data_IF_680499320207
#
_entry.id   IF_680499320207
#
_cell.length_a   1.000
_cell.length_b   1.000
_cell.length_c   1.000
_cell.angle_alpha   90.00
_cell.angle_beta   90.00
_cell.angle_gamma   90.00
#
_symmetry.space_group_name_H-M   'P 1'
#
loop_
_entity.id
_entity.type
_entity.pdbx_description
1 polymer ?
#
# COMPACT_ATOMS: atom_id res chain seq x y z
N UNK A 1 9.01 12.06 31.07
CA UNK A 1 6.84 12.53 31.44
C UNK A 1 5.87 11.94 30.10
N UNK A 2 5.79 10.68 30.68
CA UNK A 2 4.82 9.92 29.69
C UNK A 2 3.93 10.36 28.37
N UNK A 3 4.33 9.83 27.36
CA UNK A 3 3.48 10.47 25.81
C UNK A 3 2.57 9.03 26.25
N UNK A 4 0.76 10.15 26.29
CA UNK A 4 -0.40 9.02 26.54
C UNK A 4 -0.51 8.30 25.61
N UNK A 5 -1.02 7.18 25.87
CA UNK A 5 -0.89 6.13 25.13
C UNK A 5 -2.77 6.56 24.90
N UNK A 6 -2.92 7.18 23.84
CA UNK A 6 -4.03 6.91 23.40
C UNK A 6 -5.19 5.68 23.00
N UNK A 7 -5.52 5.20 23.72
CA UNK A 7 -6.01 3.76 23.41
C UNK A 7 -7.06 3.94 22.32
N UNK A 8 -6.92 3.56 21.12
CA UNK A 8 -7.16 3.46 19.75
C UNK A 8 -8.71 2.76 20.21
N UNK A 9 -9.61 2.72 19.49
CA UNK A 9 -11.24 2.15 19.74
C UNK A 9 -10.53 0.76 18.34
N UNK A 10 -10.31 -0.20 19.11
CA UNK A 10 -10.09 -1.41 18.28
C UNK A 10 -11.11 -1.63 17.10
N UNK A 11 -12.09 -1.10 17.03
CA UNK A 11 -13.27 -1.49 16.10
C UNK A 11 -13.07 0.00 14.99
N UNK A 12 -12.17 0.38 14.78
CA UNK A 12 -11.48 2.40 14.02
C UNK A 12 -10.65 1.62 13.13
N UNK A 13 -11.72 1.07 11.59
CA UNK A 13 -10.68 0.96 10.41
C UNK A 13 -10.58 2.44 10.08
N UNK A 14 -8.79 2.69 9.51
CA UNK A 14 -8.95 4.18 8.46
C UNK A 14 -9.25 3.84 7.41
N UNK A 15 -10.07 4.53 7.04
CA UNK A 15 -11.07 5.43 6.07
C UNK A 15 -10.44 5.16 4.48
N UNK A 16 -9.02 4.88 4.57
CA UNK A 16 -7.90 5.29 3.36
C UNK A 16 -8.17 3.51 3.40
N UNK A 17 -7.80 2.71 3.99
CA UNK A 17 -7.76 1.30 3.99
C UNK A 17 -9.27 0.79 3.40
N UNK A 18 -10.58 1.21 3.79
CA UNK A 18 -11.81 0.82 3.81
C UNK A 18 -11.87 1.08 2.09
N UNK A 19 -11.42 2.37 1.54
CA UNK A 19 -11.53 3.20 0.73
C UNK A 19 -10.84 2.30 -0.66
N UNK A 20 -8.99 1.69 -0.06
CA UNK A 20 -8.87 1.19 -0.97
C UNK A 20 -9.41 -0.29 -1.15
N UNK A 21 -9.88 -0.94 0.20
CA UNK A 21 -10.17 -2.77 -0.12
C UNK A 21 -11.96 -2.26 -1.31
N UNK A 22 -12.39 -1.43 -1.35
CA UNK A 22 -13.40 -1.30 -1.89
C UNK A 22 -13.21 -0.83 -3.60
N UNK A 23 -11.92 -0.29 -3.82
CA UNK A 23 -11.19 -0.12 -4.97
C UNK A 23 -10.74 -1.57 -5.85
N UNK A 24 -10.17 -2.33 -5.02
CA UNK A 24 -10.10 -3.69 -5.12
C UNK A 24 -11.18 -4.28 -5.65
N UNK A 25 -12.52 -4.67 -4.88
CA UNK A 25 -13.62 -5.20 -5.44
C UNK A 25 -14.06 -4.63 -6.82
N UNK A 26 -14.16 -3.44 -6.59
CA UNK A 26 -14.33 -2.52 -7.66
C UNK A 26 -13.81 -3.22 -9.36
N UNK A 27 -12.37 -2.75 -9.13
CA UNK A 27 -11.37 -3.21 -10.37
C UNK A 27 -11.42 -5.33 -10.35
N UNK A 28 -12.48 -6.15 -9.78
CA UNK A 28 -11.89 -7.15 -10.05
C UNK A 28 -10.93 -8.03 -9.58
N UNK A 29 -10.42 -7.53 -8.79
CA UNK A 29 -9.16 -7.86 -8.27
C UNK A 29 -9.17 -9.70 -7.75
N UNK A 30 -8.49 -10.58 -8.20
CA UNK A 30 -8.56 -11.79 -7.15
C UNK A 30 -8.78 -12.10 -5.99
N UNK A 31 -9.62 -12.38 -5.20
CA UNK A 31 -10.20 -12.39 -3.53
C UNK A 31 -10.14 -10.94 -3.12
N UNK A 32 -10.15 -10.04 -3.63
CA UNK A 32 -11.11 -8.85 -3.28
C UNK A 32 -12.45 -9.35 -2.71
N UNK A 33 -13.18 -10.01 -2.81
CA UNK A 33 -14.91 -9.94 -3.11
C UNK A 33 -14.84 -10.63 -1.50
N UNK A 34 -14.00 -11.06 -0.93
CA UNK A 34 -13.88 -11.92 0.29
C UNK A 34 -13.18 -11.13 1.53
N UNK A 35 -11.96 -10.43 1.09
CA UNK A 35 -11.07 -9.59 1.52
C UNK A 35 -11.60 -8.32 2.24
N UNK A 36 -12.54 -8.07 1.23
CA UNK A 36 -12.84 -5.89 1.37
C UNK A 36 -14.31 -6.25 2.39
N UNK A 37 -14.47 -5.88 3.46
CA UNK A 37 -15.05 -5.38 4.19
C UNK A 37 -16.74 -4.68 3.75
N UNK A 38 -17.72 -5.22 3.65
CA UNK A 38 -18.92 -4.57 4.03
C UNK A 38 -19.07 -3.49 3.55
N UNK A 39 -18.62 -1.95 4.93
CA UNK A 39 -19.03 -1.11 4.79
C UNK A 39 -18.09 -0.30 3.91
N UNK A 40 -16.78 -0.89 2.91
CA UNK A 40 -16.23 -0.48 2.22
C UNK A 40 -17.04 -0.29 0.95
N UNK A 41 -17.90 -0.33 0.86
CA UNK A 41 -18.83 -0.04 -0.38
C UNK A 41 -19.53 1.13 -0.31
N UNK A 42 -19.83 1.28 0.94
CA UNK A 42 -20.66 2.58 1.08
C UNK A 42 -19.86 4.00 1.12
N UNK A 43 -18.76 3.67 1.75
CA UNK A 43 -17.34 5.03 1.58
C UNK A 43 -16.99 5.04 0.01
N UNK A 44 -17.09 3.81 -0.49
CA UNK A 44 -16.27 4.13 -1.94
C UNK A 44 -17.24 4.67 -2.78
N UNK A 45 -18.66 4.71 -2.65
CA UNK A 45 -19.75 5.29 -3.68
C UNK A 45 -20.15 6.50 -3.06
N UNK A 46 -19.92 7.16 -1.90
CA UNK A 46 -19.57 8.78 -1.41
C UNK A 46 -18.61 9.21 -1.91
N UNK A 47 -17.82 8.65 -1.60
CA UNK A 47 -16.05 9.18 -2.19
C UNK A 47 -15.94 9.55 -3.72
N UNK A 48 -16.87 8.23 -4.49
CA UNK A 48 -16.58 8.66 -5.80
C UNK A 48 -17.92 9.48 -6.52
N UNK A 49 -18.79 9.75 -5.97
CA UNK A 49 -20.04 10.68 -6.20
C UNK A 49 -19.09 12.49 -5.63
N UNK A 50 -18.45 12.06 -4.84
CA UNK A 50 -17.74 13.41 -4.32
C UNK A 50 -16.61 13.78 -5.29
N UNK A 51 -15.95 12.70 -5.68
CA UNK A 51 -14.90 12.67 -6.63
C UNK A 51 -15.26 13.20 -8.40
N UNK A 52 -16.42 12.71 -8.37
CA UNK A 52 -16.78 12.80 -10.00
C UNK A 52 -17.74 14.37 -10.37
N UNK A 53 -18.28 15.09 -9.29
CA UNK A 53 -18.48 16.23 -8.95
C UNK A 53 -17.30 17.03 -8.92
N UNK A 54 -16.31 16.69 -7.96
CA UNK A 54 -14.97 17.30 -8.47
C UNK A 54 -14.49 17.79 -9.68
N UNK A 55 -14.26 16.34 -10.47
CA UNK A 55 -13.63 16.01 -11.73
C UNK A 55 -14.89 16.87 -12.77
N UNK A 56 -16.16 17.38 -12.28
CA UNK A 56 -16.81 17.97 -13.52
C UNK A 56 -16.38 19.50 -13.40
N UNK A 57 -15.69 19.76 -12.19
CA UNK A 57 -15.19 21.02 -12.29
C UNK A 57 -14.10 21.25 -12.35
N UNK A 58 -12.81 19.96 -12.44
CA UNK A 58 -11.38 19.91 -12.37
C UNK A 58 -11.22 19.18 -13.50
N UNK A 59 -11.56 19.04 -14.62
CA UNK A 59 -11.53 18.11 -15.71
C UNK A 59 -10.03 17.05 -16.27
N UNK A 60 -8.97 18.31 -15.24
CA UNK A 60 -7.57 17.76 -15.47
C UNK A 60 -7.17 17.20 -13.83
N UNK A 61 -8.06 16.59 -13.07
CA UNK A 61 -7.80 16.34 -12.18
C UNK A 61 -8.02 13.90 -12.43
N UNK A 62 -6.98 13.59 -11.47
CA UNK A 62 -7.05 12.00 -12.49
C UNK A 62 -7.93 11.25 -11.61
N UNK A 63 -8.51 10.61 -11.54
CA UNK A 63 -9.57 9.75 -11.24
C UNK A 63 -9.09 8.53 -9.91
N UNK A 64 -9.22 9.08 -8.49
CA UNK A 64 -8.52 8.25 -7.46
C UNK A 64 -8.30 6.30 -7.21
N UNK A 65 -9.88 6.35 -7.11
CA UNK A 65 -9.92 4.25 -7.94
C UNK A 65 -8.78 3.89 -9.04
N UNK A 66 -9.01 4.97 -10.38
CA UNK A 66 -8.21 4.11 -11.03
C UNK A 66 -6.36 4.47 -10.86
N UNK A 67 -6.08 5.82 -10.33
CA UNK A 67 -4.44 5.62 -9.67
C UNK A 67 -4.37 4.41 -8.90
N UNK A 68 -5.33 4.15 -7.95
CA UNK A 68 -5.35 2.90 -6.99
C UNK A 68 -5.12 1.22 -7.53
N UNK A 69 -5.94 1.41 -8.26
CA UNK A 69 -5.81 0.28 -9.14
C UNK A 69 -4.63 -0.06 -10.06
N UNK A 70 -3.76 1.16 -10.79
CA UNK A 70 -3.20 0.75 -11.31
C UNK A 70 -1.62 0.77 -10.76
N UNK A 71 -1.92 1.17 -9.83
CA UNK A 71 -0.80 1.38 -8.39
C UNK A 71 -0.70 -0.22 -7.57
N UNK A 72 -1.35 -0.85 -7.48
CA UNK A 72 -1.69 -2.61 -7.02
C UNK A 72 -1.05 -3.34 -8.56
N UNK A 73 -1.36 -2.65 -9.67
CA UNK A 73 -1.31 -3.40 -11.12
C UNK A 73 0.36 -3.30 -11.26
N UNK A 74 0.82 -2.48 -11.35
CA UNK A 74 2.35 -1.97 -11.32
C UNK A 74 3.28 -2.92 -10.22
N UNK A 75 2.47 -3.16 -9.11
CA UNK A 75 3.86 -3.36 -7.97
C UNK A 75 3.22 -4.70 -8.42
N UNK A 76 2.17 -6.15 -8.80
CA UNK A 76 2.13 -6.95 -8.72
C UNK A 76 2.69 -7.35 -10.42
N UNK A 77 2.84 -6.86 -11.30
CA UNK A 77 3.77 -7.19 -12.22
C UNK A 77 5.05 -7.27 -12.01
N UNK A 78 5.58 -6.36 -11.12
CA UNK A 78 7.04 -6.24 -10.73
C UNK A 78 7.17 -7.50 -9.74
N UNK A 79 6.03 -8.05 -9.03
CA UNK A 79 6.40 -9.09 -8.41
C UNK A 79 6.24 -10.12 -8.73
N UNK A 80 5.59 -10.71 -9.71
CA UNK A 80 5.73 -11.61 -10.92
C UNK A 80 7.02 -12.13 -11.48
N UNK A 81 7.88 -11.03 -11.45
CA UNK A 81 8.73 -11.39 -12.08
C UNK A 81 9.98 -10.97 -11.46
N UNK A 82 10.00 -10.72 -9.93
CA UNK A 82 11.37 -11.19 -9.29
C UNK A 82 11.96 -12.24 -8.83
N UNK A 83 10.70 -13.26 -9.43
CA UNK A 83 10.92 -14.71 -8.81
C UNK A 83 11.59 -15.33 -7.70
N UNK A 84 10.94 -14.45 -6.35
CA UNK A 84 11.16 -14.33 -5.05
C UNK A 84 10.02 -15.40 -4.25
N UNK A 85 10.78 -16.55 -3.63
CA UNK A 85 9.14 -17.33 -3.00
C UNK A 85 9.23 -16.77 -1.69
N UNK A 86 9.71 -15.55 -1.26
CA UNK A 86 8.85 -14.95 -0.06
C UNK A 86 8.81 -13.72 0.00
N UNK A 87 7.44 -13.37 0.08
CA UNK A 87 6.64 -11.84 -0.21
C UNK A 87 6.74 -11.47 1.18
N UNK A 88 6.91 -10.11 1.93
CA UNK A 88 6.88 -9.58 2.91
C UNK A 88 5.95 -8.00 2.48
N UNK A 89 4.62 -8.09 2.80
CA UNK A 89 4.00 -7.32 2.42
C UNK A 89 4.10 -6.30 3.77
N UNK A 90 3.95 -5.23 4.00
CA UNK A 90 4.22 -4.49 5.11
C UNK A 90 2.69 -3.24 4.98
N UNK A 91 2.03 -2.70 5.72
CA UNK A 91 0.89 -2.30 6.11
C UNK A 91 -0.17 -2.73 5.03
N UNK A 92 -0.24 -3.94 5.29
CA UNK A 92 -0.90 -5.09 3.75
C UNK A 92 -2.28 -4.49 3.92
N UNK A 93 -2.88 -3.79 5.39
CA UNK A 93 -4.52 -3.51 5.12
C UNK A 93 -5.23 -4.43 4.72
N UNK A 94 -6.33 -4.40 3.57
CA UNK A 94 -7.00 -4.98 3.16
C UNK A 94 -6.81 -5.56 1.65
N UNK A 95 -5.15 -5.51 1.64
CA UNK A 95 -4.81 -5.88 -0.04
C UNK A 95 -5.36 -7.39 0.51
N UNK A 96 -5.72 -7.51 -1.16
CA UNK A 96 -6.10 -8.92 -1.52
C UNK A 96 -5.23 -10.19 -1.80
N UNK A 97 -3.68 -9.39 -2.27
CA UNK A 97 -2.09 -10.17 -2.82
C UNK A 97 -2.09 -11.45 -2.42
N UNK A 98 -1.84 -10.99 -0.70
CA UNK A 98 -1.62 -12.11 0.09
C UNK A 98 -2.48 -13.71 -0.35
N UNK A 99 -3.91 -13.36 -0.17
CA UNK A 99 -4.57 -14.37 -0.55
C UNK A 99 -4.55 -14.77 -1.97
N UNK A 100 -4.15 -14.00 -3.02
CA UNK A 100 -3.82 -14.53 -4.37
C UNK A 100 -2.45 -15.43 -4.35
N UNK A 101 -1.52 -14.36 -3.92
CA UNK A 101 -0.05 -15.32 -4.19
C UNK A 101 0.04 -16.62 -3.20
N UNK A 102 -0.33 -16.56 -2.04
CA UNK A 102 -0.72 -17.94 -1.44
C UNK A 102 -1.18 -19.42 -2.33
N UNK A 103 -1.87 -19.04 -3.01
CA UNK A 103 -2.34 -20.06 -3.97
C UNK A 103 -1.25 -21.20 -4.67
N UNK A 104 0.12 -20.39 -5.02
CA UNK A 104 1.06 -21.07 -4.98
C UNK A 104 1.99 -21.82 -3.90
N UNK A 105 1.77 -23.04 -3.51
CA UNK A 105 2.39 -23.60 -2.25
C UNK A 105 3.85 -22.90 -2.09
N UNK A 106 4.69 -23.01 -3.72
CA UNK A 106 6.04 -22.56 -3.19
C UNK A 106 6.44 -21.29 -3.26
N UNK A 107 5.34 -20.70 -1.96
CA UNK A 107 5.25 -18.96 -2.27
C UNK A 107 5.02 -18.64 -1.21
N UNK A 108 5.65 -18.51 -0.39
CA UNK A 108 5.47 -18.26 1.76
C UNK A 108 5.15 -16.21 1.22
N UNK A 109 4.07 -16.21 1.67
CA UNK A 109 3.40 -14.72 1.95
C UNK A 109 3.19 -13.93 3.27
N UNK A 110 3.80 -13.05 3.72
CA UNK A 110 3.60 -12.71 5.01
C UNK A 110 2.68 -11.26 5.02
N UNK A 111 1.78 -10.90 5.61
CA UNK A 111 1.43 -10.16 6.06
C UNK A 111 1.62 -9.26 7.08
N UNK A 112 2.56 -8.22 6.89
CA UNK A 112 2.47 -7.01 8.15
C UNK A 112 1.50 -6.35 8.43
N UNK A 113 1.48 -5.83 9.56
CA UNK A 113 0.56 -4.40 10.19
C UNK A 113 0.32 -4.29 11.48
N UNK A 114 -0.34 -3.10 11.57
CA UNK A 114 -0.93 -3.09 13.54
C UNK A 114 -1.66 -4.21 14.18
N UNK A 115 -1.81 -4.50 14.63
CA UNK A 115 -2.12 -5.63 15.56
C UNK A 115 -3.79 -5.23 15.39
N UNK A 116 -4.28 -4.26 15.87
CA UNK A 116 -5.78 -4.00 15.52
C UNK A 116 -6.20 -4.21 13.41
N UNK A 117 -5.22 -4.23 12.93
CA UNK A 117 -5.78 -4.23 11.45
C UNK A 117 -5.52 -5.48 11.06
N UNK A 118 -5.05 -6.25 11.38
CA UNK A 118 -4.17 -7.70 12.00
C UNK A 118 -5.72 -8.37 12.18
N UNK A 119 -6.16 -7.97 13.04
CA UNK A 119 -7.49 -8.71 14.08
C UNK A 119 -8.58 -8.73 13.22
N UNK A 120 -8.83 -7.46 12.26
CA UNK A 120 -10.00 -7.16 11.69
C UNK A 120 -9.94 -7.73 10.17
N UNK A 121 -9.07 -7.57 9.65
CA UNK A 121 -8.51 -8.60 8.42
C UNK A 121 -9.08 -9.71 8.61
N UNK A 122 -8.85 -10.43 9.76
CA UNK A 122 -8.83 -12.06 10.16
C UNK A 122 -10.25 -12.20 10.49
N UNK A 123 -10.77 -11.39 10.95
CA UNK A 123 -12.52 -11.57 11.75
C UNK A 123 -12.82 -11.23 9.79
N UNK A 124 -12.81 -10.75 8.77
CA UNK A 124 -13.21 -10.70 7.62
C UNK A 124 -13.20 -11.98 6.90
N UNK A 125 -11.75 -12.59 6.78
CA UNK A 125 -11.74 -13.83 6.44
C UNK A 125 -12.34 -14.91 7.29
N UNK A 126 -12.44 -14.92 8.25
CA UNK A 126 -13.46 -15.55 9.16
C UNK A 126 -14.56 -15.73 8.64
N UNK A 127 -15.38 -14.86 8.17
CA UNK A 127 -16.39 -14.29 7.76
C UNK A 127 -16.95 -15.27 6.26
N UNK A 128 -15.91 -15.24 5.97
CA UNK A 128 -16.45 -16.10 4.61
C UNK A 128 -15.90 -17.46 4.58
N UNK A 129 -16.36 -18.68 3.95
CA UNK A 129 -15.60 -19.82 3.58
C UNK A 129 -14.41 -19.79 2.65
N UNK A 130 -13.87 -18.75 1.15
CA UNK A 130 -12.83 -18.61 1.03
C UNK A 130 -11.97 -18.05 2.01
N UNK A 131 -12.10 -17.17 2.73
CA UNK A 131 -11.36 -16.63 3.82
C UNK A 131 -11.27 -17.15 4.44
N UNK A 132 -11.62 -18.59 5.10
CA UNK A 132 -11.35 -19.52 6.21
C UNK A 132 -10.46 -20.57 5.30
N UNK A 133 -10.64 -20.62 3.91
CA UNK A 133 -9.62 -21.29 3.42
C UNK A 133 -8.51 -20.90 3.15
N UNK A 134 -8.30 -19.51 3.17
CA UNK A 134 -6.80 -18.95 2.91
C UNK A 134 -6.21 -18.71 4.64
N UNK A 135 -6.77 -18.80 5.25
CA UNK A 135 -6.27 -18.96 7.20
C UNK A 135 -5.47 -20.60 7.11
N UNK A 136 -6.13 -21.19 6.72
CA UNK A 136 -5.56 -22.63 6.76
C UNK A 136 -4.60 -22.91 5.98
N UNK A 137 -4.32 -21.69 4.96
CA UNK A 137 -2.64 -22.37 4.29
C UNK A 137 -1.43 -21.90 5.43
N UNK A 138 -0.83 -23.13 5.02
CA UNK A 138 0.71 -22.62 5.76
C UNK A 138 1.54 -21.56 5.20
N UNK A 139 1.33 -21.50 3.64
CA UNK A 139 2.00 -20.79 3.06
C UNK A 139 1.98 -19.06 3.31
N UNK A 140 0.55 -18.49 4.46
CA UNK A 140 -0.28 -17.69 4.39
C UNK A 140 0.18 -16.95 6.11
N UNK A 141 0.71 -16.32 6.18
CA UNK A 141 1.07 -15.72 7.42
C UNK A 141 0.37 -14.45 7.59
N UNK A 142 0.21 -14.09 8.54
CA UNK A 142 -0.30 -12.61 8.91
C UNK A 142 0.41 -12.87 10.70
N UNK A 143 0.94 -11.39 10.59
CA UNK A 143 1.81 -11.13 11.48
C UNK A 143 1.81 -9.38 11.82
N UNK A 144 1.42 -9.27 13.49
CA UNK A 144 1.42 -7.94 13.75
C UNK A 144 2.78 -7.11 14.22
N UNK A 145 2.83 -6.54 13.88
CA UNK A 145 4.30 -5.25 13.99
C UNK A 145 3.94 -3.45 13.60
N UNK A 146 4.99 -3.03 13.51
CA UNK A 146 5.00 -2.03 13.56
C UNK A 146 6.55 -1.95 12.51
N UNK A 147 6.33 -1.08 11.41
CA UNK A 147 7.34 -0.45 10.10
C UNK A 147 8.49 0.24 10.66
N UNK A 148 7.81 0.99 11.63
CA UNK A 148 9.38 1.87 12.63
C UNK A 148 10.21 1.02 12.77
N UNK A 149 9.75 -0.26 13.60
CA UNK A 149 10.76 -0.60 14.18
C UNK A 149 11.71 -1.74 13.42
N UNK A 150 10.87 -2.35 12.59
CA UNK A 150 11.03 -3.44 11.81
C UNK A 150 11.37 -5.27 12.63
N UNK A 151 11.15 -4.61 14.14
CA UNK A 151 12.12 -5.93 14.70
C UNK A 151 11.20 -7.08 14.25
N UNK A 152 9.66 -6.96 13.53
CA UNK A 152 9.59 -8.15 12.90
C UNK A 152 9.98 -9.47 11.60
N UNK A 153 11.59 -8.50 11.05
CA UNK A 153 12.04 -8.81 10.08
C UNK A 153 12.75 -9.87 10.61
N UNK A 154 13.11 -10.23 12.27
CA UNK A 154 14.34 -11.10 12.63
C UNK A 154 13.37 -12.63 12.21
N UNK A 155 12.17 -12.30 13.11
CA UNK A 155 11.42 -13.77 13.00
C UNK A 155 11.44 -14.31 11.45
N UNK A 156 11.85 -13.58 10.37
CA UNK A 156 11.46 -14.34 9.04
C UNK A 156 12.80 -15.22 8.69
N UNK A 157 12.10 -16.09 7.75
CA UNK A 157 13.43 -16.84 7.36
C UNK A 157 14.23 -15.77 6.37
N UNK A 158 15.88 -16.28 6.88
CA UNK A 158 17.09 -15.24 5.99
C UNK A 158 17.03 -15.82 4.76
N UNK A 159 16.22 -15.70 3.45
CA UNK A 159 16.14 -16.38 2.44
C UNK A 159 15.81 -15.05 1.19
N UNK A 160 16.33 -15.05 0.28
CA UNK A 160 15.19 -13.69 -1.14
C UNK A 160 13.93 -13.41 -0.72
N UNK A 161 14.24 -12.56 -0.46
CA UNK A 161 12.83 -11.32 -0.09
C UNK A 161 12.30 -10.33 -0.85
N UNK A 162 10.87 -10.52 -1.66
CA UNK A 162 10.42 -9.06 -2.17
C UNK A 162 9.50 -8.41 -0.72
N UNK A 163 10.08 -7.70 -0.62
CA UNK A 163 9.06 -6.95 0.30
C UNK A 163 8.28 -5.41 -0.79
N UNK A 164 7.03 -5.65 0.15
CA UNK A 164 6.37 -4.61 -0.35
C UNK A 164 5.91 -3.77 0.71
N UNK A 165 5.47 -2.21 0.69
CA UNK A 165 4.68 -1.12 1.44
C UNK A 165 4.17 -0.39 -0.07
N UNK A 166 2.67 -0.63 -0.01
CA UNK A 166 1.37 -0.05 -0.81
C UNK A 166 0.54 0.86 0.22
N UNK A 167 1.11 2.59 -0.28
CA UNK A 167 0.43 3.32 0.22
C UNK A 167 0.42 3.84 1.95
N UNK A 168 1.75 3.48 1.87
CA UNK A 168 2.05 3.57 3.47
C UNK A 168 2.85 4.62 3.28
N UNK A 169 4.26 5.10 2.88
CA UNK A 169 5.11 6.22 2.73
C UNK A 169 4.56 7.65 3.27
N UNK A 170 3.82 7.97 2.36
CA UNK A 170 3.17 9.34 3.13
C UNK A 170 2.75 9.64 4.26
N UNK A 171 2.45 8.25 5.38
CA UNK A 171 2.34 8.34 6.70
C UNK A 171 3.71 9.11 7.64
N UNK A 172 4.59 8.92 7.25
CA UNK A 172 6.01 9.31 7.91
C UNK A 172 6.45 10.55 7.79
N UNK A 173 7.05 11.33 8.45
CA UNK A 173 7.80 12.16 8.67
C UNK A 173 9.26 11.51 7.60
N UNK A 174 10.24 12.50 6.92
CA UNK A 174 11.36 12.27 6.56
C UNK A 174 12.52 11.70 6.95
N UNK A 175 12.47 11.77 7.97
CA UNK A 175 13.23 10.93 8.99
C UNK A 175 12.37 9.91 9.52
N UNK A 176 11.57 9.45 9.48
CA UNK A 176 11.26 8.35 9.89
C UNK A 176 11.36 7.46 8.20
N UNK A 177 11.14 7.80 7.27
CA UNK A 177 11.40 7.44 5.91
C UNK A 177 12.75 6.57 5.66
N UNK A 178 13.55 7.72 6.01
CA UNK A 178 15.03 7.69 6.05
C UNK A 178 15.57 5.98 6.84
N UNK A 179 14.52 6.22 7.83
CA UNK A 179 15.06 5.05 9.14
C UNK A 179 14.52 3.73 8.75
N UNK A 180 13.28 3.62 7.94
CA UNK A 180 12.41 2.22 7.32
C UNK A 180 13.78 2.13 6.34
N UNK A 181 13.57 2.93 5.51
CA UNK A 181 14.32 2.57 3.86
C UNK A 181 15.73 1.99 4.21
N UNK A 182 16.56 2.70 5.64
CA UNK A 182 17.91 1.94 5.79
C UNK A 182 17.67 0.56 6.15
N UNK A 183 16.98 0.27 7.14
CA UNK A 183 16.61 -0.97 8.18
C UNK A 183 16.22 -2.24 6.56
N UNK A 184 15.35 -1.59 5.53
CA UNK A 184 14.82 -2.28 4.42
C UNK A 184 16.40 -2.72 3.62
N UNK A 185 17.09 -1.22 3.34
CA UNK A 185 18.31 -1.99 2.83
C UNK A 185 19.25 -2.94 3.55
N UNK A 186 19.11 -2.68 4.49
CA UNK A 186 20.40 -3.69 5.04
C UNK A 186 19.83 -5.46 5.05
N UNK A 187 18.35 -5.08 5.27
CA UNK A 187 17.64 -6.52 4.93
C UNK A 187 18.15 -7.02 3.78
N UNK A 188 17.71 -6.61 2.41
CA UNK A 188 17.61 -6.72 1.17
C UNK A 188 19.27 -7.06 0.96
N UNK A 189 20.49 -5.82 1.43
CA UNK A 189 21.86 -6.33 1.20
C UNK A 189 22.18 -7.48 1.58
N UNK A 190 21.34 -8.26 2.86
CA UNK A 190 21.34 -9.55 3.81
C UNK A 190 21.54 -10.45 3.20
N UNK A 191 19.88 -10.48 2.97
CA UNK A 191 19.45 -11.66 2.42
C UNK A 191 19.36 -11.91 0.78
N UNK A 192 19.21 -10.77 -0.05
CA UNK A 192 19.24 -10.60 -1.20
C UNK A 192 17.59 -10.15 -1.55
N UNK A 193 17.21 -9.75 -2.48
CA UNK A 193 15.60 -9.60 -2.88
C UNK A 193 15.63 -8.17 -3.79
N UNK A 194 14.44 -7.65 -3.35
CA UNK A 194 13.72 -6.33 -3.86
C UNK A 194 12.69 -5.94 -2.84
N UNK A 195 12.84 -4.52 -3.13
CA UNK A 195 12.00 -3.82 -2.29
C UNK A 195 11.13 -2.78 -2.93
N UNK A 196 9.37 -2.53 -2.84
CA UNK A 196 8.59 -1.89 -3.90
C UNK A 196 7.70 -0.92 -3.19
N UNK A 197 7.62 0.04 -3.41
CA UNK A 197 6.89 1.38 -2.79
C UNK A 197 6.38 2.34 -3.75
N UNK A 198 4.80 2.60 -3.24
CA UNK A 198 4.53 3.42 -4.13
C UNK A 198 4.96 5.27 -3.65
N UNK A 199 4.83 6.16 -3.93
CA UNK A 199 5.00 7.79 -3.86
C UNK A 199 4.37 8.56 -4.72
N UNK A 200 4.19 9.98 -3.54
CA UNK A 200 3.75 10.82 -4.60
C UNK A 200 4.38 12.20 -4.51
N UNK A 201 5.55 11.97 -5.37
CA UNK A 201 6.28 13.30 -5.13
C UNK A 201 5.46 14.45 -5.64
N UNK A 202 6.12 15.52 -4.94
CA UNK A 202 5.71 17.02 -5.39
C UNK A 202 5.67 17.37 -6.84
N UNK A 203 6.75 17.16 -7.57
CA UNK A 203 6.91 17.53 -9.12
C UNK A 203 6.03 16.94 -9.70
N UNK A 204 5.38 15.92 -9.67
CA UNK A 204 4.04 15.29 -10.06
C UNK A 204 2.27 15.98 -10.11
N UNK A 205 2.23 16.63 -8.82
CA UNK A 205 1.28 17.49 -8.60
C UNK A 205 1.24 19.00 -8.16
N UNK A 206 1.55 19.73 -8.98
CA UNK A 206 1.56 21.21 -8.75
C UNK A 206 -0.15 21.81 -8.21
N UNK A 207 -0.34 21.66 -7.13
CA UNK A 207 -1.36 21.89 -6.41
C UNK A 207 -1.85 20.39 -5.50
N UNK A 208 -1.13 20.07 -4.93
CA UNK A 208 -0.64 19.31 -3.87
C UNK A 208 -1.35 19.42 -2.15
N UNK A 209 -1.39 20.97 -2.43
CA UNK A 209 -2.90 21.22 -1.29
C UNK A 209 -3.88 21.19 -1.22
N UNK A 210 -4.41 20.25 -2.70
CA UNK A 210 -6.15 20.48 -3.03
C UNK A 210 -6.22 18.83 -2.79
N UNK A 211 -5.10 18.04 -3.15
CA UNK A 211 -5.65 16.96 -2.86
C UNK A 211 -5.29 16.71 -1.38
N UNK A 212 -4.59 17.38 -0.52
CA UNK A 212 -4.41 17.26 1.21
C UNK A 212 -5.46 18.01 1.60
N UNK A 213 -6.51 18.64 0.75
CA UNK A 213 -7.59 19.71 1.03
C UNK A 213 -8.40 18.73 1.02
N UNK A 214 -8.89 18.27 -0.05
CA UNK A 214 -9.88 16.80 -0.37
C UNK A 214 -9.99 16.14 0.63
N UNK A 215 -8.87 15.17 0.55
CA UNK A 215 -8.74 14.37 1.60
C UNK A 215 -8.72 14.60 3.04
N UNK A 216 -8.45 15.99 3.60
CA UNK A 216 -8.45 16.50 4.94
C UNK A 216 -10.13 16.80 4.60
N UNK A 217 -10.59 17.54 4.17
CA UNK A 217 -12.40 17.82 3.92
C UNK A 217 -13.28 16.25 3.99
N UNK A 218 -12.65 15.04 3.41
CA UNK A 218 -12.98 13.46 3.49
C UNK A 218 -12.90 13.06 5.20
N UNK A 219 -11.66 13.38 5.42
CA UNK A 219 -11.22 13.31 6.64
C UNK A 219 -12.22 13.74 7.56
N UNK A 220 -12.56 15.22 7.49
CA UNK A 220 -13.22 15.90 8.00
C UNK A 220 -15.07 15.60 7.80
N UNK A 221 -15.16 15.45 7.23
CA UNK A 221 -16.77 14.74 6.78
C UNK A 221 -17.11 12.88 6.91
N UNK A 222 -15.95 12.09 7.57
CA UNK A 222 -15.81 10.79 7.79
C UNK A 222 -15.74 11.17 9.56
N UNK A 223 -15.25 12.02 10.69
CA UNK A 223 -15.18 12.26 11.74
C UNK A 223 -13.98 10.97 12.26
N UNK A 224 -12.46 11.18 10.77
CA UNK A 224 -11.49 10.07 11.56
C UNK A 224 -11.00 11.26 12.32
N UNK A 225 -10.08 10.89 13.35
CA UNK A 225 -8.50 11.19 14.31
C UNK A 225 -7.51 10.47 13.59
N UNK A 226 -7.54 10.46 12.42
CA UNK A 226 -6.09 9.59 11.88
C UNK A 226 -4.75 10.67 12.12
N UNK A 227 -3.96 10.05 11.64
CA UNK A 227 -2.70 10.26 11.42
C UNK A 227 -2.67 11.75 10.04
N UNK A 228 -2.14 12.84 10.46
CA UNK A 228 -2.23 13.29 8.77
C UNK A 228 -1.21 12.95 7.86
N UNK A 229 -1.42 13.27 6.91
CA UNK A 229 -0.49 12.88 5.28
C UNK A 229 0.91 13.55 5.66
N UNK A 230 2.06 13.17 5.87
CA UNK A 230 3.23 14.26 6.15
C UNK A 230 3.74 14.30 4.57
N UNK A 231 3.43 15.80 4.36
CA UNK A 231 3.50 16.15 2.69
C UNK A 231 5.01 16.60 3.16
N UNK A 232 5.37 15.72 2.18
CA UNK A 232 7.40 16.51 2.01
C UNK A 232 7.57 17.04 0.72
N UNK A 233 8.64 17.69 0.47
CA UNK A 233 8.98 18.98 -1.10
C UNK A 233 9.74 18.05 -1.65
N UNK A 234 9.41 16.78 -1.84
CA UNK A 234 10.95 16.45 -2.31
C UNK A 234 10.26 15.79 -3.67
N UNK A 235 11.22 16.17 -4.42
CA UNK A 235 10.93 15.42 -6.08
C UNK A 235 11.28 13.83 -6.06
N UNK A 236 10.70 13.33 -7.04
CA UNK A 236 10.76 12.24 -7.46
C UNK A 236 12.55 11.48 -7.65
N UNK A 237 13.22 12.73 -7.56
CA UNK A 237 14.97 12.28 -8.10
C UNK A 237 15.33 12.26 -6.68
N UNK A 238 15.13 13.58 -6.10
CA UNK A 238 15.54 13.14 -3.95
C UNK A 238 14.82 12.40 -3.35
N UNK A 239 13.77 11.80 -3.45
CA UNK A 239 13.83 10.52 -2.49
C UNK A 239 14.28 9.67 -3.25
N UNK A 240 14.84 8.95 -4.64
CA UNK A 240 15.75 8.30 -5.31
C UNK A 240 16.97 8.45 -4.68
N UNK A 241 17.46 9.09 -4.38
CA UNK A 241 19.00 9.90 -3.88
C UNK A 241 19.15 9.53 -2.65
N UNK A 242 17.81 9.66 -1.35
CA UNK A 242 17.43 9.08 -0.38
C UNK A 242 17.43 7.59 -0.25
N UNK A 243 17.16 6.95 -1.15
CA UNK A 243 17.29 5.49 -1.27
C UNK A 243 18.58 5.09 -1.41
N UNK A 244 19.38 5.30 -2.15
CA UNK A 244 20.63 5.59 -2.74
C UNK A 244 21.47 5.69 -1.09
N UNK A 245 21.22 6.60 -0.74
CA UNK A 245 21.78 6.92 0.50
C UNK A 245 21.51 5.82 1.45
N UNK A 246 20.52 5.38 1.62
CA UNK A 246 20.22 4.66 2.71
C UNK A 246 20.68 2.96 1.97
N UNK A 247 21.13 3.16 1.05
CA UNK A 247 22.19 1.94 1.12
C UNK A 247 21.38 1.11 0.11
N UNK A 248 20.66 0.84 -0.62
CA UNK A 248 20.23 0.16 -1.89
C UNK A 248 21.09 0.16 -3.29
N UNK A 249 21.82 -0.53 -3.84
CA UNK A 249 22.53 -0.43 -4.89
C UNK A 249 21.80 0.08 -6.47
N UNK A 250 20.71 -0.14 -6.45
CA UNK A 250 20.12 0.61 -7.36
C UNK A 250 18.54 0.85 -7.07
N UNK A 251 18.06 1.61 -7.67
CA UNK A 251 16.83 2.87 -7.81
C UNK A 251 16.08 2.88 -8.83
N UNK A 252 15.39 2.00 -9.62
CA UNK A 252 14.52 2.45 -10.77
C UNK A 252 13.57 2.81 -10.61
N UNK A 253 13.08 4.16 -10.66
CA UNK A 253 11.89 5.19 -10.69
C UNK A 253 10.98 4.73 -11.63
N UNK A 254 9.89 4.10 -11.33
CA UNK A 254 8.68 3.79 -12.70
C UNK A 254 7.47 4.58 -12.33
N UNK A 255 6.85 5.44 -13.72
CA UNK A 255 5.40 5.70 -13.85
C UNK A 255 4.68 4.92 -14.42
N UNK A 256 3.31 5.47 -14.18
CA UNK A 256 2.19 4.73 -15.04
C UNK A 256 2.11 5.74 -17.05
N UNK A 257 2.33 6.47 -16.56
CA UNK A 257 2.75 7.24 -17.97
C UNK A 257 3.67 6.60 -18.63
N UNK A 258 4.70 6.09 -18.63
CA UNK A 258 5.39 5.67 -19.30
C UNK A 258 5.54 4.68 -19.41
N UNK A 259 5.81 3.64 -20.33
CA UNK A 259 5.57 2.85 -21.48
C UNK A 259 3.98 1.24 -20.82
N UNK A 260 2.94 2.42 -21.06
CA UNK A 260 2.14 2.14 -20.46
C UNK A 260 1.31 0.88 -21.04
N UNK A 261 2.08 0.57 -22.08
CA UNK A 261 1.68 -1.05 -22.52
C UNK A 261 2.29 -2.23 -22.38
N UNK A 262 3.06 -2.09 -21.49
CA UNK A 262 4.41 -2.81 -20.74
C UNK A 262 3.25 -3.18 -19.04
N UNK A 263 2.34 -2.32 -18.96
CA UNK A 263 1.88 -2.23 -17.47
C UNK A 263 0.59 -3.28 -17.26
N UNK A 264 0.37 -3.50 -18.63
CA UNK A 264 -1.02 -4.19 -18.29
C UNK A 264 -2.00 -3.73 -17.44
N UNK A 265 -1.91 -2.58 -17.73
CA UNK A 265 -3.09 -1.61 -16.85
C UNK A 265 -4.71 -1.61 -17.06
N UNK A 266 -5.26 -2.49 -16.12
CA UNK A 266 -6.58 -2.35 -16.44
C UNK A 266 -7.05 -0.91 -16.73
N UNK A 267 -7.90 -0.32 -17.62
CA UNK A 267 -8.75 0.89 -17.57
C UNK A 267 -7.44 1.77 -18.49
N UNK A 268 -6.79 1.09 -18.75
CA UNK A 268 -5.76 2.27 -19.58
C UNK A 268 -5.75 3.10 -20.05
N UNK A 269 -7.12 3.17 -20.78
CA UNK A 269 -7.52 4.58 -22.06
C UNK A 269 -7.69 5.53 -20.50
N UNK A 270 -8.07 5.81 -19.27
CA UNK A 270 -7.64 6.35 -18.31
C UNK A 270 -6.31 7.18 -17.90
N UNK A 271 -5.86 7.84 -18.00
CA UNK A 271 -4.30 8.74 -18.33
C UNK A 271 -5.00 8.90 -15.72
N UNK A 272 -3.83 7.86 -15.53
CA UNK A 272 -3.31 8.38 -14.07
C UNK A 272 -1.83 8.22 -13.88
N UNK A 273 -1.09 8.72 -12.71
CA UNK A 273 0.32 9.38 -12.42
C UNK A 273 0.53 8.56 -11.19
N UNK A 274 0.87 7.31 -11.51
CA UNK A 274 1.56 6.60 -10.30
C UNK A 274 3.24 6.77 -10.07
N UNK A 275 4.10 6.34 -9.40
CA UNK A 275 5.11 6.67 -9.26
C UNK A 275 5.32 5.54 -8.19
N UNK A 276 6.09 4.67 -8.59
CA UNK A 276 6.55 3.50 -8.05
C UNK A 276 8.12 3.37 -7.98
N UNK A 277 9.04 3.15 -6.89
CA UNK A 277 9.78 2.99 -7.12
C UNK A 277 10.57 1.28 -6.42
N UNK A 278 11.76 0.87 -7.53
CA UNK A 278 11.94 -0.25 -7.28
C UNK A 278 13.61 -0.49 -7.02
N UNK A 279 13.63 -0.82 -5.82
CA UNK A 279 14.95 -1.05 -5.10
C UNK A 279 15.43 -2.52 -4.75
N UNK A 280 16.79 -2.70 -5.18
CA UNK A 280 17.79 -3.41 -5.22
C UNK A 280 19.28 -3.29 -4.56
#
# INVERSE_FOLDING_TARGET
MAGGDMSRNPDHIPHSALYTAATWRWGNLSCAEFVAPKQSEQLFNVVNAYMKFYRFINPKKYSLHHTLLHRHTMINYLLDRAGCQQIIEVAAGFSPRGSHYSRNPDVTYYEVDLPDVVLMKRRQFESTAEGRGVLQRENFIQKSGDVRTLDFLQDFPAQKSFVISEGLMMYFSRQEQLAIWKNIASLIRERGGEYVFDYIPLDIEPGRSLVGRVLHGIKNLLGGDGQGYCYDNRSRWDVRDDLLAAGFSQVDVLESDTKVADWHLPYSEVKTHVVIYHCR
#
